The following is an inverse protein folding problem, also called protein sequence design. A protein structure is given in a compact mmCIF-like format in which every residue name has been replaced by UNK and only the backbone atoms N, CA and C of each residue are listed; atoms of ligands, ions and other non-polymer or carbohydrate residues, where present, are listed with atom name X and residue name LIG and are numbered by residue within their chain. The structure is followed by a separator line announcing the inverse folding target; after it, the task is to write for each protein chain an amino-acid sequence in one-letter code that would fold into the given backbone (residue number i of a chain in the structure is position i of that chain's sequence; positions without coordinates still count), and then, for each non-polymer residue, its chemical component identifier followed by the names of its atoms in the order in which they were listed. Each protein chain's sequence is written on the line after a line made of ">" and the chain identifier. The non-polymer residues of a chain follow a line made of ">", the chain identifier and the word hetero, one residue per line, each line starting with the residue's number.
data_IF_497929010508
#
_entry.id   IF_497929010508
#
_cell.length_a   1.000
_cell.length_b   1.000
_cell.length_c   1.000
_cell.angle_alpha   90.00
_cell.angle_beta   90.00
_cell.angle_gamma   90.00
#
_symmetry.space_group_name_H-M   'P 1'
#
loop_
_entity.id
_entity.type
_entity.pdbx_description
1 polymer ?
#
# COMPACT_ATOMS: atom_id res chain seq x y z
N UNK A 1 80.72 42.30 -23.49
CA UNK A 1 79.46 42.74 -22.37
C UNK A 1 78.75 42.05 -23.30
N UNK A 2 77.72 41.26 -23.15
CA UNK A 2 76.48 40.95 -23.90
C UNK A 2 75.61 41.94 -22.75
N UNK A 3 74.08 42.55 -23.61
CA UNK A 3 73.36 43.33 -23.01
C UNK A 3 72.01 41.87 -22.35
N UNK A 4 71.55 42.75 -21.05
CA UNK A 4 71.08 41.87 -20.55
C UNK A 4 69.15 42.24 -20.58
N UNK A 5 69.02 40.62 -21.38
CA UNK A 5 67.33 41.31 -21.56
C UNK A 5 66.54 40.94 -20.41
N UNK A 6 66.02 41.62 -20.11
CA UNK A 6 64.76 41.64 -18.96
C UNK A 6 63.49 41.24 -19.44
N UNK A 7 63.19 40.06 -19.30
CA UNK A 7 61.75 39.93 -19.46
C UNK A 7 60.94 40.48 -18.50
N UNK A 8 60.41 41.18 -18.71
CA UNK A 8 58.81 41.44 -17.36
C UNK A 8 57.95 40.58 -17.71
N UNK A 9 57.52 39.32 -17.54
CA UNK A 9 56.49 38.51 -17.75
C UNK A 9 55.22 39.15 -16.75
N UNK A 10 54.19 39.87 -17.55
CA UNK A 10 53.31 40.89 -17.00
C UNK A 10 52.47 39.52 -16.32
N UNK A 11 52.50 39.00 -15.41
CA UNK A 11 51.66 38.38 -13.96
C UNK A 11 50.38 38.86 -14.12
N UNK A 12 49.71 39.81 -14.76
CA UNK A 12 48.58 40.88 -14.94
C UNK A 12 47.42 40.10 -15.78
N UNK A 13 47.68 39.53 -16.37
CA UNK A 13 46.99 38.76 -17.68
C UNK A 13 46.15 37.34 -16.83
N UNK A 14 47.22 36.62 -15.64
CA UNK A 14 46.82 35.29 -15.18
C UNK A 14 45.38 35.66 -14.40
N UNK A 15 45.34 36.95 -13.82
CA UNK A 15 44.18 37.18 -12.61
C UNK A 15 42.54 37.33 -13.22
N UNK A 16 42.83 37.26 -15.12
CA UNK A 16 41.37 37.91 -15.63
C UNK A 16 40.94 36.61 -15.82
N UNK A 17 41.36 35.46 -16.07
CA UNK A 17 40.91 34.77 -16.79
C UNK A 17 40.44 33.72 -15.98
N UNK A 18 40.53 34.14 -14.76
CA UNK A 18 39.96 32.89 -13.67
C UNK A 18 39.02 33.34 -12.81
N UNK A 19 38.75 34.16 -13.11
CA UNK A 19 37.49 35.19 -12.19
C UNK A 19 36.11 34.29 -13.07
N UNK A 20 35.86 34.76 -14.32
CA UNK A 20 34.82 34.01 -15.12
C UNK A 20 34.54 31.88 -14.78
N UNK A 21 35.64 31.20 -14.43
CA UNK A 21 35.28 29.70 -14.46
C UNK A 21 35.07 30.18 -12.83
N UNK A 22 35.93 30.36 -11.75
CA UNK A 22 34.55 30.51 -10.46
C UNK A 22 33.32 30.78 -10.18
N UNK A 23 33.11 31.91 -10.89
CA UNK A 23 31.48 32.09 -11.39
C UNK A 23 30.63 31.18 -11.30
N UNK A 24 31.30 30.82 -12.85
CA UNK A 24 30.63 29.19 -12.82
C UNK A 24 30.32 28.18 -12.38
N UNK A 25 31.61 28.01 -11.29
CA UNK A 25 31.83 26.58 -11.02
C UNK A 25 30.53 27.03 -9.61
N UNK A 26 30.71 28.12 -8.97
CA UNK A 26 29.31 28.15 -8.33
C UNK A 26 28.18 28.23 -8.68
N UNK A 27 27.85 28.82 -9.62
CA UNK A 27 26.76 28.41 -10.48
C UNK A 27 26.34 27.39 -10.46
N UNK A 28 27.05 26.26 -10.69
CA UNK A 28 26.53 24.80 -10.87
C UNK A 28 26.60 24.08 -9.52
N UNK A 29 27.18 24.28 -8.35
CA UNK A 29 27.27 24.44 -7.08
C UNK A 29 26.02 24.47 -6.52
N UNK A 30 25.25 25.57 -7.16
CA UNK A 30 23.88 26.41 -6.71
C UNK A 30 22.41 25.36 -7.38
N UNK A 31 22.35 25.07 -8.44
CA UNK A 31 22.13 24.26 -9.61
C UNK A 31 21.86 22.98 -8.82
N UNK A 32 23.30 22.64 -7.87
CA UNK A 32 23.16 21.02 -7.37
C UNK A 32 22.35 20.73 -5.98
N UNK A 33 22.43 22.00 -5.61
CA UNK A 33 21.39 22.14 -4.05
C UNK A 33 20.30 22.00 -4.25
N UNK A 34 19.54 21.80 -5.56
CA UNK A 34 17.78 22.25 -4.89
C UNK A 34 17.63 20.36 -4.63
N UNK A 35 17.03 20.23 -3.30
CA UNK A 35 16.82 18.89 -3.01
C UNK A 35 15.41 18.82 -4.23
N UNK A 36 15.45 17.88 -4.41
CA UNK A 36 14.38 17.32 -5.74
C UNK A 36 13.57 16.66 -4.60
N UNK A 37 12.81 17.07 -3.70
CA UNK A 37 11.46 16.91 -2.74
C UNK A 37 10.75 16.32 -4.09
N UNK A 38 10.62 15.01 -3.93
CA UNK A 38 9.79 13.91 -4.65
C UNK A 38 8.82 14.45 -3.53
N UNK A 39 7.82 15.38 -3.92
CA UNK A 39 6.32 15.14 -3.81
C UNK A 39 5.67 13.79 -3.83
N UNK A 40 5.83 13.33 -3.18
CA UNK A 40 4.55 12.27 -2.26
C UNK A 40 3.19 13.13 -2.79
N UNK A 41 2.61 12.81 -3.18
CA UNK A 41 1.19 13.75 -3.05
C UNK A 41 0.26 12.52 -2.12
N UNK A 42 0.99 12.86 -1.04
CA UNK A 42 0.45 12.01 0.38
C UNK A 42 -0.95 12.12 0.56
N UNK A 43 -1.86 12.83 -0.70
CA UNK A 43 -3.14 13.17 -0.30
C UNK A 43 -4.09 12.12 -1.32
N UNK A 44 -3.70 10.81 -0.83
CA UNK A 44 -4.76 9.75 -0.99
C UNK A 44 -5.72 9.95 0.14
N UNK A 45 -7.36 10.50 0.00
CA UNK A 45 -8.04 10.63 1.22
C UNK A 45 -8.37 9.53 1.35
N UNK A 46 -7.51 8.64 2.36
CA UNK A 46 -8.18 7.22 2.94
C UNK A 46 -9.29 7.31 3.52
N UNK A 47 -10.97 7.06 2.84
CA UNK A 47 -12.20 7.11 3.18
C UNK A 47 -12.05 6.41 4.65
N UNK A 48 -13.04 7.43 5.73
CA UNK A 48 -12.84 7.11 7.24
C UNK A 48 -13.76 5.53 7.22
N UNK A 49 -14.49 5.06 6.40
CA UNK A 49 -15.09 3.46 6.43
C UNK A 49 -15.03 2.81 4.58
N UNK A 50 -13.57 2.41 4.85
CA UNK A 50 -12.92 1.45 3.30
C UNK A 50 -13.94 0.90 3.12
N UNK A 51 -14.56 -0.39 4.48
CA UNK A 51 -15.15 -0.81 4.07
C UNK A 51 -16.38 -1.67 5.60
N UNK A 52 -17.92 -1.04 5.23
CA UNK A 52 -18.90 -1.48 5.72
C UNK A 52 -19.55 -2.58 5.82
N UNK A 53 -20.20 -3.18 7.14
CA UNK A 53 -21.18 -4.70 6.86
C UNK A 53 -22.16 -4.67 7.24
N UNK A 54 -22.95 -5.31 7.10
CA UNK A 54 -24.44 -5.41 7.64
C UNK A 54 -24.05 -7.07 7.73
N UNK A 55 -24.67 -7.75 9.62
CA UNK A 55 -24.64 -8.70 9.86
C UNK A 55 -26.46 -9.34 9.98
N UNK A 56 -26.77 -10.57 9.88
CA UNK A 56 -27.56 -10.88 9.90
C UNK A 56 -27.36 -12.15 10.73
N UNK A 57 -28.46 -13.29 10.86
CA UNK A 57 -28.58 -14.60 11.50
C UNK A 57 -29.60 -15.45 10.45
N UNK A 58 -29.32 -16.43 10.07
CA UNK A 58 -30.32 -17.45 9.29
C UNK A 58 -30.33 -18.83 9.99
N UNK A 59 -31.51 -18.82 10.45
CA UNK A 59 -32.64 -18.26 10.60
C UNK A 59 -32.25 -17.06 11.73
N UNK A 60 -33.21 -16.19 11.67
CA UNK A 60 -33.12 -15.02 12.26
C UNK A 60 -33.12 -14.96 13.71
N UNK A 61 -34.37 -16.08 14.49
CA UNK A 61 -34.02 -16.09 15.79
C UNK A 61 -34.13 -17.94 15.79
N UNK A 62 -32.49 -18.25 16.03
CA UNK A 62 -31.98 -19.50 16.33
C UNK A 62 -32.39 -19.89 17.80
N UNK A 63 -32.57 -20.86 18.43
CA UNK A 63 -32.60 -21.45 19.79
C UNK A 63 -31.43 -22.25 20.36
N UNK A 64 -31.40 -21.97 21.55
CA UNK A 64 -29.98 -22.63 22.15
C UNK A 64 -30.10 -24.33 21.72
N UNK A 65 -29.12 -24.72 21.26
CA UNK A 65 -28.66 -26.10 20.59
C UNK A 65 -28.96 -25.90 19.06
N UNK A 66 -29.87 -24.96 18.39
CA UNK A 66 -29.95 -25.11 17.15
C UNK A 66 -28.51 -24.46 16.39
N UNK A 67 -28.79 -24.59 14.94
CA UNK A 67 -27.38 -24.37 13.95
C UNK A 67 -27.84 -23.36 13.19
N UNK A 68 -27.39 -22.23 12.92
CA UNK A 68 -27.79 -21.09 12.61
C UNK A 68 -26.40 -21.16 11.44
N UNK A 69 -26.79 -19.93 10.72
CA UNK A 69 -25.05 -19.32 9.90
C UNK A 69 -25.22 -17.62 10.29
N UNK A 70 -24.57 -17.02 10.30
CA UNK A 70 -24.31 -15.76 10.44
C UNK A 70 -23.92 -15.73 8.89
N UNK A 71 -24.37 -14.45 8.07
CA UNK A 71 -24.07 -13.54 7.07
C UNK A 71 -23.48 -12.55 7.08
N UNK A 72 -22.32 -11.85 6.90
CA UNK A 72 -21.93 -10.39 6.67
C UNK A 72 -22.09 -10.09 5.22
N UNK A 73 -22.84 -9.08 5.09
CA UNK A 73 -22.68 -8.50 3.72
C UNK A 73 -22.06 -7.25 3.68
N UNK A 74 -20.48 -7.56 3.06
CA UNK A 74 -19.57 -6.28 2.99
C UNK A 74 -19.80 -5.43 1.94
N UNK A 75 -19.98 -4.06 1.94
CA UNK A 75 -19.70 -3.46 1.14
C UNK A 75 -18.36 -2.44 0.86
N UNK A 76 -17.82 -2.59 0.07
CA UNK A 76 -16.01 -2.50 -0.07
C UNK A 76 -16.02 -0.88 -0.92
N UNK A 77 -15.71 -0.16 -0.51
CA UNK A 77 -15.74 1.38 -0.86
C UNK A 77 -14.65 1.15 -2.67
N UNK A 78 -15.02 1.67 -3.85
CA UNK A 78 -14.90 1.48 -4.85
C UNK A 78 -12.92 2.20 -4.82
N UNK A 79 -12.41 1.29 -5.61
CA UNK A 79 -10.93 1.04 -6.08
C UNK A 79 -9.92 0.32 -4.71
N UNK A 80 -11.02 0.09 -3.50
CA UNK A 80 -10.40 -1.13 -2.49
C UNK A 80 -11.02 -2.37 -3.10
N UNK A 81 -10.33 -3.40 -1.67
CA UNK A 81 -10.23 -4.63 -1.96
C UNK A 81 -10.27 -5.41 -0.54
N UNK A 82 -11.03 -6.47 -0.77
CA UNK A 82 -10.46 -7.76 0.72
C UNK A 82 -10.07 -8.39 0.13
N UNK A 83 -9.20 -9.34 0.51
CA UNK A 83 -8.59 -10.61 0.53
C UNK A 83 -9.65 -11.88 0.81
N UNK A 84 -9.45 -12.63 -0.12
CA UNK A 84 -10.09 -14.14 0.52
C UNK A 84 -9.76 -14.40 1.75
N UNK A 85 -11.15 -15.30 2.35
CA UNK A 85 -11.31 -16.12 3.82
C UNK A 85 -10.21 -17.14 3.58
N UNK A 86 -10.26 -17.87 2.24
CA UNK A 86 -9.15 -18.84 2.02
C UNK A 86 -7.83 -18.27 1.31
N UNK A 87 -6.47 -18.82 2.56
CA UNK A 87 -5.48 -17.92 2.21
C UNK A 87 -4.86 -18.54 1.02
N UNK A 88 -4.48 -17.66 0.65
CA UNK A 88 -3.61 -17.81 -0.87
C UNK A 88 -2.09 -18.69 -0.94
N UNK A 89 -1.71 -19.65 -1.55
CA UNK A 89 -0.33 -19.78 -1.40
C UNK A 89 0.89 -19.43 -1.80
N UNK A 90 1.83 -19.26 -0.43
CA UNK A 90 3.15 -18.73 -1.24
C UNK A 90 3.98 -17.50 0.53
N UNK A 91 5.03 -17.35 0.24
CA UNK A 91 5.98 -16.85 1.32
C UNK A 91 5.29 -15.35 1.45
N UNK A 92 4.86 -14.68 0.25
CA UNK A 92 4.79 -13.26 0.62
C UNK A 92 2.69 -13.71 0.43
N UNK A 93 2.63 -14.45 0.72
CA UNK A 93 0.43 -13.89 0.60
C UNK A 93 0.41 -13.25 1.52
N UNK A 94 -1.02 -12.53 0.99
CA UNK A 94 -1.73 -11.84 1.89
C UNK A 94 -2.32 -12.46 3.44
N UNK A 95 -2.73 -11.52 3.91
CA UNK A 95 -3.45 -11.92 5.45
C UNK A 95 -4.72 -12.45 4.76
N UNK A 96 -5.43 -13.10 4.91
CA UNK A 96 -6.46 -13.52 4.90
C UNK A 96 -7.90 -12.94 5.35
N UNK A 97 -8.80 -12.38 4.83
CA UNK A 97 -10.36 -12.22 5.43
C UNK A 97 -10.44 -12.81 6.74
N UNK A 98 -10.27 -12.45 7.95
CA UNK A 98 -10.73 -13.84 9.49
C UNK A 98 -12.50 -12.67 9.60
N UNK A 99 -13.10 -14.03 10.23
CA UNK A 99 -14.21 -13.51 11.28
C UNK A 99 -13.75 -13.77 12.59
N UNK A 100 -14.04 -13.13 13.72
CA UNK A 100 -13.86 -12.95 15.02
C UNK A 100 -15.72 -12.45 15.54
N UNK A 101 -15.78 -13.85 16.02
CA UNK A 101 -17.19 -13.37 17.38
C UNK A 101 -16.49 -12.90 18.74
N UNK A 102 -16.85 -12.33 19.38
CA UNK A 102 -16.50 -12.07 20.96
C UNK A 102 -17.89 -12.52 21.75
N UNK A 103 -18.65 -13.13 20.98
CA UNK A 103 -19.99 -13.66 22.03
C UNK A 103 -19.31 -15.41 22.39
N UNK A 104 -18.93 -15.44 23.45
CA UNK A 104 -19.27 -16.92 23.62
C UNK A 104 -19.96 -17.73 23.78
N UNK A 105 -21.37 -17.60 23.68
CA UNK A 105 -22.38 -18.63 23.05
C UNK A 105 -22.69 -18.98 22.11
N UNK A 106 -21.48 -18.25 21.10
CA UNK A 106 -21.50 -18.82 19.19
C UNK A 106 -20.48 -19.43 19.32
N UNK A 107 -20.87 -21.55 18.71
CA UNK A 107 -19.65 -22.34 18.98
C UNK A 107 -19.55 -22.64 17.37
N UNK A 108 -18.68 -22.13 16.98
CA UNK A 108 -18.33 -21.98 15.73
C UNK A 108 -18.24 -23.35 14.89
N UNK A 109 -18.69 -24.00 13.55
CA UNK A 109 -18.56 -24.76 12.95
C UNK A 109 -18.13 -24.82 11.55
N UNK A 110 -17.01 -25.51 11.97
CA UNK A 110 -16.02 -25.40 10.17
C UNK A 110 -15.56 -23.78 9.98
N UNK A 111 -14.91 -24.01 8.79
CA UNK A 111 -14.14 -22.66 8.55
C UNK A 111 -15.25 -21.73 7.93
N UNK A 112 -15.49 -20.00 7.95
CA UNK A 112 -15.61 -19.34 7.16
C UNK A 112 -15.81 -19.66 5.89
N UNK A 113 -16.80 -19.48 4.61
CA UNK A 113 -16.57 -19.29 3.87
C UNK A 113 -17.39 -17.62 3.28
N UNK A 114 -17.36 -18.11 1.41
CA UNK A 114 -17.75 -16.85 0.98
C UNK A 114 -18.36 -17.23 -0.48
N UNK A 115 -18.51 -15.67 -0.99
CA UNK A 115 -19.54 -15.80 -2.78
C UNK A 115 -17.73 -16.16 -3.99
N UNK A 116 -18.18 -16.19 -4.65
CA UNK A 116 -16.65 -16.44 -5.63
C UNK A 116 -16.51 -15.24 -5.29
N UNK A 117 -15.05 -15.57 -5.13
CA UNK A 117 -13.81 -14.27 -5.23
C UNK A 117 -13.23 -14.28 -6.53
N UNK A 118 -12.93 -12.89 -7.28
CA UNK A 118 -12.14 -12.70 -7.98
C UNK A 118 -10.94 -13.36 -8.04
N UNK A 119 -10.47 -13.65 -8.86
CA UNK A 119 -8.81 -14.48 -8.61
C UNK A 119 -7.78 -13.63 -9.86
N UNK A 120 -6.84 -12.88 -9.68
CA UNK A 120 -6.05 -12.53 -10.70
C UNK A 120 -4.42 -12.99 -10.56
N UNK A 121 -3.42 -12.64 -11.35
CA UNK A 121 -2.13 -12.74 -11.25
C UNK A 121 -1.87 -11.51 -10.80
N UNK A 122 -1.00 -11.66 -9.66
CA UNK A 122 -0.18 -10.43 -9.29
C UNK A 122 1.39 -10.33 -9.71
N UNK A 123 1.83 -9.55 -10.83
CA UNK A 123 3.10 -9.75 -11.25
C UNK A 123 4.52 -8.82 -9.58
N UNK A 124 3.90 -8.28 -9.19
CA UNK A 124 4.84 -8.17 -7.91
C UNK A 124 5.07 -9.11 -7.03
N UNK A 125 3.99 -9.69 -6.60
CA UNK A 125 4.39 -10.88 -5.99
C UNK A 125 4.69 -12.40 -6.21
N UNK A 126 4.67 -12.75 -7.82
CA UNK A 126 4.45 -13.52 -8.32
C UNK A 126 3.86 -15.01 -7.62
N UNK A 127 2.46 -14.50 -7.75
CA UNK A 127 1.45 -15.36 -7.64
C UNK A 127 0.17 -15.05 -7.92
N UNK A 128 -1.01 -16.14 -7.39
CA UNK A 128 -2.23 -15.41 -7.76
C UNK A 128 -3.08 -15.20 -6.81
N UNK A 129 -3.46 -14.23 -6.52
CA UNK A 129 -4.20 -13.30 -5.42
C UNK A 129 -6.02 -13.89 -5.59
N UNK A 130 -6.45 -14.18 -4.56
CA UNK A 130 -8.24 -13.97 -4.20
C UNK A 130 -8.85 -12.85 -3.22
N UNK A 131 -9.79 -12.22 -3.94
CA UNK A 131 -9.96 -10.96 -3.22
C UNK A 131 -11.73 -10.39 -4.01
N UNK A 132 -12.00 -9.76 -3.50
CA UNK A 132 -13.51 -9.05 -3.73
C UNK A 132 -13.27 -7.61 -3.84
N UNK A 133 -13.99 -7.20 -4.36
CA UNK A 133 -14.30 -6.01 -4.84
C UNK A 133 -15.69 -5.55 -4.44
N UNK A 134 -16.27 -3.87 -4.23
CA UNK A 134 -17.49 -4.05 -4.19
C UNK A 134 -18.22 -4.18 -3.17
N UNK A 135 -18.26 -5.75 -3.54
CA UNK A 135 -19.25 -5.95 -2.18
C UNK A 135 -18.60 -7.86 -2.34
N UNK A 136 -19.06 -8.44 -1.05
CA UNK A 136 -19.14 -9.88 -0.79
C UNK A 136 -19.97 -9.88 0.29
N UNK A 137 -20.18 -11.67 0.41
CA UNK A 137 -21.08 -12.13 1.31
C UNK A 137 -20.46 -13.14 1.95
N UNK A 138 -20.01 -12.78 3.09
CA UNK A 138 -19.24 -14.14 4.02
C UNK A 138 -20.19 -14.63 4.99
N UNK A 139 -19.69 -15.94 5.17
CA UNK A 139 -20.74 -17.28 5.76
C UNK A 139 -19.59 -17.70 7.30
N UNK A 140 -20.50 -18.01 7.83
CA UNK A 140 -20.02 -18.77 8.63
C UNK A 140 -21.35 -19.72 9.78
N UNK A 141 -20.93 -20.87 9.71
CA UNK A 141 -21.90 -21.53 10.36
C UNK A 141 -21.65 -21.77 11.86
N UNK A 142 -22.76 -21.85 12.83
CA UNK A 142 -22.89 -21.87 14.15
C UNK A 142 -24.21 -22.58 15.07
N UNK A 143 -23.23 -23.04 16.08
CA UNK A 143 -24.33 -23.67 16.95
C UNK A 143 -24.90 -22.35 17.83
N UNK A 144 -25.85 -22.33 18.32
CA UNK A 144 -26.08 -21.45 19.46
C UNK A 144 -26.13 -22.32 20.71
N UNK A 145 -24.97 -21.50 21.62
CA UNK A 145 -25.53 -22.71 22.94
C UNK A 145 -26.02 -21.57 24.14
#
# INVERSE_FOLDING_TARGET
>A
MPPFISTKTSLSKLFFFTRPLFLLSFLIIYWLQNPVFAQFDDDVEIPENVVTFNARLEPENPRPGEHARIILDLKIHHGWHVFSVIPSEGDFSPIPTTLTFKDESLLMIGPAYESNPITAYNSVLDMVLSFHEERVSLFQNIQIE
#
